data_IF_408991350794
#
_entry.id   IF_408991350794
#
_cell.length_a   1.000
_cell.length_b   1.000
_cell.length_c   1.000
_cell.angle_alpha   90.00
_cell.angle_beta   90.00
_cell.angle_gamma   90.00
#
_symmetry.space_group_name_H-M   'P 1'
#
loop_
_entity.id
_entity.type
_entity.pdbx_description
1 polymer ?
#
# COMPACT_ATOMS: atom_id res chain seq x y z
N UNK A 1 14.50 11.54 -39.66
CA UNK A 1 15.09 12.04 -38.63
C UNK A 1 14.78 11.83 -37.70
N UNK A 2 15.16 10.96 -36.16
CA UNK A 2 15.14 11.24 -34.92
C UNK A 2 13.58 11.86 -34.54
N UNK A 3 13.41 11.62 -33.53
CA UNK A 3 13.36 11.28 -31.81
C UNK A 3 12.47 10.06 -31.33
N UNK A 4 13.01 9.18 -32.09
CA UNK A 4 12.83 7.86 -30.43
C UNK A 4 12.69 8.33 -28.80
N UNK A 5 12.24 9.04 -28.09
CA UNK A 5 12.42 9.17 -26.94
C UNK A 5 12.17 8.19 -26.49
N UNK A 6 12.52 7.38 -25.21
CA UNK A 6 12.51 5.88 -24.66
C UNK A 6 11.74 5.53 -23.67
N UNK A 7 10.67 4.60 -24.29
CA UNK A 7 10.16 3.67 -23.47
C UNK A 7 11.05 2.58 -22.96
N UNK A 8 11.88 2.58 -21.97
CA UNK A 8 13.00 1.48 -21.68
C UNK A 8 13.03 2.20 -20.27
N UNK A 9 12.34 0.73 -19.53
CA UNK A 9 12.35 0.78 -18.06
C UNK A 9 11.79 -0.31 -17.54
N UNK A 10 10.40 -0.07 -17.80
CA UNK A 10 9.36 -0.47 -17.14
C UNK A 10 8.61 -2.16 -17.82
N UNK A 11 8.81 -2.16 -18.60
CA UNK A 11 7.74 -3.77 -19.77
C UNK A 11 8.73 -4.82 -19.47
N UNK A 12 9.53 -4.87 -19.09
CA UNK A 12 10.24 -6.26 -18.34
C UNK A 12 9.83 -6.90 -17.27
N UNK A 13 9.13 -6.61 -16.32
CA UNK A 13 8.13 -7.30 -15.27
C UNK A 13 7.14 -7.02 -15.85
N UNK A 14 6.13 -8.22 -15.28
CA UNK A 14 4.55 -7.90 -15.63
C UNK A 14 3.96 -6.63 -14.52
N UNK A 15 2.75 -6.63 -14.88
CA UNK A 15 1.79 -5.33 -13.88
C UNK A 15 2.22 -5.40 -12.59
N UNK A 16 2.99 -4.65 -11.73
CA UNK A 16 3.17 -4.63 -10.74
C UNK A 16 2.07 -5.04 -9.39
N UNK A 17 2.53 -6.16 -8.54
CA UNK A 17 1.02 -6.22 -7.82
C UNK A 17 1.39 -5.41 -6.46
N UNK A 18 0.06 -5.45 -6.03
CA UNK A 18 -0.17 -5.01 -4.76
C UNK A 18 -1.40 -5.78 -3.71
N UNK A 19 -0.54 -6.22 -2.62
CA UNK A 19 -1.37 -6.63 -1.72
C UNK A 19 -2.13 -5.77 -0.39
N UNK A 20 -3.23 -5.67 0.06
CA UNK A 20 -3.69 -4.57 0.55
C UNK A 20 -4.55 -5.33 2.01
N UNK A 21 -3.72 -4.76 3.29
CA UNK A 21 -4.40 -5.44 4.44
C UNK A 21 -4.86 -4.35 4.82
N UNK A 22 -6.31 -4.32 5.55
CA UNK A 22 -7.36 -3.27 6.13
C UNK A 22 -7.41 -4.19 7.67
N UNK A 23 -7.26 -3.07 8.95
CA UNK A 23 -7.13 -3.18 10.25
C UNK A 23 -8.02 -2.13 10.86
N UNK A 24 -8.78 -2.37 11.71
CA UNK A 24 -9.36 -1.13 12.66
C UNK A 24 -11.08 -1.31 12.30
N UNK A 25 -11.52 -0.41 11.73
CA UNK A 25 -13.19 -0.53 11.51
C UNK A 25 -13.91 -0.57 10.68
N UNK A 26 -15.00 -0.54 10.09
CA UNK A 26 -16.07 -0.59 9.27
C UNK A 26 -15.32 0.53 7.62
N UNK A 27 -14.95 1.60 8.15
CA UNK A 27 -14.75 3.08 7.29
C UNK A 27 -13.34 2.39 6.85
N UNK A 28 -12.34 1.61 7.60
CA UNK A 28 -11.29 1.21 6.72
C UNK A 28 -11.48 0.33 5.65
N UNK A 29 -12.81 -0.85 5.80
CA UNK A 29 -13.07 -1.46 4.87
C UNK A 29 -13.72 -0.48 3.57
N UNK A 30 -14.72 0.48 3.44
CA UNK A 30 -15.16 1.07 2.14
C UNK A 30 -13.56 2.01 1.87
N UNK A 31 -12.73 2.33 2.58
CA UNK A 31 -11.91 3.29 2.06
C UNK A 31 -10.40 1.88 1.31
N UNK A 32 -10.83 0.77 2.01
CA UNK A 32 -10.01 0.04 1.32
C UNK A 32 -10.43 -0.05 -0.27
N UNK A 33 -11.62 -0.56 -0.43
CA UNK A 33 -12.05 -0.41 -1.70
C UNK A 33 -11.81 0.78 -2.68
N UNK A 34 -11.59 1.75 -1.97
CA UNK A 34 -11.34 3.05 -3.19
C UNK A 34 -9.26 3.15 -3.38
N UNK A 35 -8.89 2.79 -1.98
CA UNK A 35 -7.50 2.48 -2.44
C UNK A 35 -7.37 1.45 -3.43
N UNK A 36 -8.11 0.12 -3.67
CA UNK A 36 -7.93 -0.99 -4.13
C UNK A 36 -8.42 -0.13 -5.82
N UNK A 37 -9.27 0.38 -6.16
CA UNK A 37 -9.50 1.16 -7.13
C UNK A 37 -8.69 2.05 -7.82
N UNK A 38 -8.06 3.02 -7.01
CA UNK A 38 -6.62 3.54 -7.17
C UNK A 38 -5.68 2.90 -7.77
N UNK A 39 -5.35 1.87 -7.07
CA UNK A 39 -3.84 0.93 -7.43
C UNK A 39 -4.35 0.36 -8.88
N UNK A 40 -5.33 -0.05 -8.80
CA UNK A 40 -6.17 -1.07 -10.56
C UNK A 40 -6.10 0.22 -11.43
N UNK A 41 -6.53 1.85 -11.28
CA UNK A 41 -6.25 2.83 -12.29
C UNK A 41 -4.80 2.94 -12.70
N UNK A 42 -3.86 2.94 -11.64
CA UNK A 42 -2.37 3.36 -11.46
C UNK A 42 -1.60 1.90 -12.05
N UNK A 43 -2.80 0.76 -12.64
CA UNK A 43 -1.72 -0.10 -13.81
C UNK A 43 -1.43 -1.79 -12.54
N UNK A 44 -1.94 -1.44 -11.42
CA UNK A 44 -1.00 -1.97 -9.83
C UNK A 44 -2.45 -3.63 -10.64
N UNK A 45 -1.97 -4.93 -10.11
CA UNK A 45 -2.40 -6.12 -10.10
C UNK A 45 -2.80 -5.90 -8.57
N UNK A 46 -3.85 -6.88 -8.19
CA UNK A 46 -4.87 -6.88 -6.68
C UNK A 46 -4.28 -8.24 -6.71
N UNK A 47 -3.43 -8.59 -5.78
CA UNK A 47 -3.25 -9.95 -4.97
C UNK A 47 -3.75 -10.08 -3.75
N UNK A 48 -4.43 -11.50 -3.10
CA UNK A 48 -5.55 -11.55 -2.01
C UNK A 48 -3.78 -12.14 -0.95
N UNK A 49 -2.92 -12.48 -1.89
CA UNK A 49 -1.45 -13.24 -1.40
C UNK A 49 -0.73 -11.99 -1.58
N UNK A 50 0.04 -11.81 0.34
CA UNK A 50 1.34 -11.36 0.17
C UNK A 50 2.05 -11.24 -0.34
N UNK A 51 2.68 -13.03 -0.52
CA UNK A 51 3.98 -13.71 -1.38
C UNK A 51 3.66 -13.04 -2.68
N UNK A 52 4.74 -12.46 -3.29
CA UNK A 52 4.94 -11.71 -4.95
C UNK A 52 4.43 -10.49 -4.54
N UNK A 53 3.77 -10.06 -3.72
CA UNK A 53 3.76 -8.29 -4.19
C UNK A 53 4.24 -7.58 -4.06
N UNK A 54 4.77 -6.54 -5.31
CA UNK A 54 5.75 -5.31 -5.46
C UNK A 54 5.21 -4.01 -4.19
N UNK A 55 4.02 -4.18 -3.99
CA UNK A 55 3.47 -3.02 -2.81
C UNK A 55 2.69 -3.48 -1.69
N UNK A 56 2.80 -3.88 -0.64
CA UNK A 56 1.84 -3.97 0.39
C UNK A 56 1.40 -2.70 1.27
N UNK A 57 -0.21 -2.65 1.37
CA UNK A 57 -0.26 -1.57 1.89
C UNK A 57 -1.29 -1.91 2.81
N UNK A 58 -1.25 -1.51 4.11
CA UNK A 58 -1.64 -1.54 5.74
C UNK A 58 -2.75 -0.25 5.70
N UNK A 59 -4.10 -0.71 5.30
CA UNK A 59 -4.69 0.58 5.92
C UNK A 59 -5.40 0.23 7.48
N UNK A 60 -4.79 1.01 8.66
CA UNK A 60 -5.32 1.13 9.69
C UNK A 60 -6.19 1.97 10.06
N UNK A 61 -6.16 2.37 11.21
CA UNK A 61 -7.37 3.44 11.86
C UNK A 61 -5.93 4.05 12.90
N UNK A 62 -5.78 5.14 13.00
CA UNK A 62 -5.02 5.78 13.53
C UNK A 62 -5.30 6.74 15.10
N UNK A 63 -6.34 5.85 15.36
CA UNK A 63 -6.80 6.64 16.62
C UNK A 63 -7.03 5.54 17.45
N UNK A 64 -7.60 4.04 17.07
CA UNK A 64 -7.37 3.33 18.07
C UNK A 64 -5.98 2.01 18.25
N UNK A 65 -5.84 2.19 19.68
CA UNK A 65 -4.47 1.55 20.20
C UNK A 65 -4.75 0.18 19.66
N UNK A 66 -4.94 -0.71 19.98
CA UNK A 66 -5.54 -1.87 19.23
C UNK A 66 -5.36 -2.19 17.54
N UNK A 67 -5.59 -1.08 17.18
CA UNK A 67 -5.34 -1.52 15.67
C UNK A 67 -4.03 -1.05 14.85
N UNK A 68 -3.26 0.01 16.01
CA UNK A 68 -1.55 0.04 15.85
C UNK A 68 -1.20 -1.39 16.31
N UNK A 69 -1.48 -1.45 17.39
CA UNK A 69 -0.90 -3.12 17.49
C UNK A 69 -0.68 -4.77 16.63
N UNK A 70 -1.99 -4.42 16.40
CA UNK A 70 -2.43 -5.28 15.01
C UNK A 70 -1.48 -4.99 14.00
N UNK A 71 -1.45 -3.52 13.43
CA UNK A 71 -0.45 -3.00 12.60
C UNK A 71 0.70 -3.55 12.42
N UNK A 72 1.37 -3.94 13.74
CA UNK A 72 2.63 -3.91 13.69
C UNK A 72 2.89 -5.30 13.70
N UNK A 73 1.91 -6.12 14.19
CA UNK A 73 1.99 -7.92 13.54
C UNK A 73 1.80 -7.62 12.33
N UNK A 74 0.67 -7.24 11.71
CA UNK A 74 0.80 -7.38 10.21
C UNK A 74 2.13 -7.30 9.06
N UNK A 75 2.78 -6.14 9.64
CA UNK A 75 3.92 -5.50 9.34
C UNK A 75 5.26 -6.72 9.93
N UNK A 76 5.50 -7.12 10.72
CA UNK A 76 6.13 -8.57 11.07
C UNK A 76 5.54 -9.22 10.10
N UNK A 77 4.80 -9.52 9.65
CA UNK A 77 4.51 -10.89 8.51
C UNK A 77 4.82 -10.93 7.28
N UNK A 78 4.08 -9.61 7.04
CA UNK A 78 4.43 -9.04 5.70
C UNK A 78 5.71 -8.81 5.16
N UNK A 79 6.87 -8.51 6.14
CA UNK A 79 8.28 -8.15 6.50
C UNK A 79 8.74 -9.62 6.05
N UNK A 80 8.02 -10.87 6.69
CA UNK A 80 8.97 -12.04 6.56
C UNK A 80 8.57 -12.99 5.16
N UNK A 81 6.97 -12.48 4.91
CA UNK A 81 7.19 -13.01 3.75
C UNK A 81 7.32 -12.52 2.12
N UNK A 82 8.03 -11.57 2.23
CA UNK A 82 8.12 -10.40 1.12
C UNK A 82 9.81 -10.14 1.26
N UNK A 83 10.33 -11.04 0.40
CA UNK A 83 12.03 -10.81 -0.40
C UNK A 83 11.85 -9.60 -0.56
N UNK A 84 11.39 -9.00 -1.14
CA UNK A 84 11.69 -7.71 -2.36
C UNK A 84 10.91 -6.78 -2.51
N UNK A 85 10.48 -5.60 -2.06
CA UNK A 85 9.74 -4.40 -1.95
C UNK A 85 8.96 -3.85 -1.43
N UNK A 86 7.99 -2.63 -1.16
CA UNK A 86 7.80 -1.60 -0.58
C UNK A 86 6.46 -1.91 0.46
N UNK A 87 7.00 -1.32 2.02
CA UNK A 87 5.06 -1.86 2.56
C UNK A 87 4.68 -0.22 2.92
N UNK A 88 3.79 -0.24 3.03
CA UNK A 88 3.54 1.28 2.99
C UNK A 88 2.13 1.58 4.07
N UNK A 89 2.24 2.07 5.63
CA UNK A 89 1.14 1.94 6.52
C UNK A 89 0.50 3.28 6.27
N UNK A 90 -0.64 3.53 5.77
CA UNK A 90 -1.49 4.27 5.56
C UNK A 90 -2.73 4.77 7.16
N UNK A 91 -2.22 5.63 8.06
CA UNK A 91 -3.35 5.20 9.40
C UNK A 91 -3.87 6.42 8.84
N UNK A 92 -5.30 5.55 8.65
CA UNK A 92 -6.42 6.76 8.60
C UNK A 92 -7.33 7.37 9.53
N UNK A 93 -7.20 9.17 9.64
CA UNK A 93 -7.27 9.73 10.68
C UNK A 93 -8.23 10.15 10.30
N UNK A 94 -8.66 10.55 9.10
CA UNK A 94 -9.63 11.51 8.20
C UNK A 94 -10.35 10.58 7.01
N UNK A 95 -11.42 11.00 6.51
CA UNK A 95 -11.77 10.38 4.85
C UNK A 95 -11.02 10.69 3.46
N UNK A 96 -11.10 9.33 3.26
CA UNK A 96 -9.56 9.36 1.95
C UNK A 96 -10.51 10.37 0.94
N UNK A 97 -9.58 11.44 0.45
CA UNK A 97 -9.79 12.09 -0.73
C UNK A 97 -9.92 11.50 -1.99
N UNK A 98 -11.34 11.12 -2.85
CA UNK A 98 -11.58 10.81 -4.09
C UNK A 98 -10.50 11.20 -4.96
N UNK A 99 -9.27 10.03 -5.31
CA UNK A 99 -8.09 10.77 -6.06
C UNK A 99 -7.26 9.38 -6.68
N UNK A 100 -6.35 10.21 -7.29
CA UNK A 100 -5.19 9.24 -7.60
C UNK A 100 -4.27 8.06 -6.62
N UNK A 101 -3.64 7.65 -6.97
CA UNK A 101 -2.34 6.65 -5.90
C UNK A 101 -1.70 7.99 -5.45
N UNK A 102 -0.90 8.56 -6.07
CA UNK A 102 -0.75 10.11 -5.78
C UNK A 102 -1.09 10.35 -3.92
N UNK A 103 -2.47 10.77 -4.02
CA UNK A 103 -3.23 11.25 -2.90
C UNK A 103 -3.25 9.97 -2.20
N UNK A 104 -3.06 8.49 -2.13
CA UNK A 104 -3.48 7.69 -1.48
C UNK A 104 -1.99 7.77 -0.36
N UNK A 105 -0.85 7.48 -1.22
CA UNK A 105 0.21 7.40 -1.11
C UNK A 105 0.79 8.94 -0.18
N UNK A 106 0.38 10.35 -0.32
CA UNK A 106 0.44 11.73 0.23
C UNK A 106 -0.28 11.56 1.94
N UNK A 107 -1.45 10.41 1.97
CA UNK A 107 -1.74 9.84 3.24
C UNK A 107 -0.83 9.37 3.85
N UNK A 108 -0.13 8.42 3.22
CA UNK A 108 0.41 7.17 3.93
C UNK A 108 1.56 7.75 4.71
N UNK A 109 1.60 7.61 6.01
CA UNK A 109 2.41 8.31 7.30
C UNK A 109 4.06 7.98 6.47
N UNK A 110 4.40 6.78 6.27
CA UNK A 110 5.50 5.81 6.54
C UNK A 110 5.76 4.59 5.66
N UNK A 111 7.22 4.84 5.09
CA UNK A 111 7.48 3.48 4.55
C UNK A 111 7.71 2.64 6.14
N UNK A 112 7.46 1.54 5.86
CA UNK A 112 8.27 0.13 6.60
C UNK A 112 9.05 0.29 7.40
N UNK A 113 9.97 1.07 7.01
CA UNK A 113 11.46 0.87 7.50
C UNK A 113 11.67 2.16 8.20
N UNK A 114 10.16 3.03 8.14
CA UNK A 114 10.47 4.25 8.80
C UNK A 114 9.24 3.75 10.02
N UNK A 115 8.53 3.44 10.01
CA UNK A 115 7.46 2.83 10.86
C UNK A 115 8.10 2.21 12.14
N UNK A 116 8.76 0.87 11.88
CA UNK A 116 9.38 0.37 12.92
C UNK A 116 10.26 1.26 13.87
N UNK A 117 10.93 2.31 12.86
CA UNK A 117 12.06 3.25 14.00
C UNK A 117 11.12 4.30 14.36
N UNK A 118 9.38 4.68 14.51
CA UNK A 118 9.61 5.76 15.48
C UNK A 118 8.46 5.54 16.03
N UNK A 119 8.16 3.90 16.44
CA UNK A 119 7.74 3.58 17.79
C UNK A 119 8.85 2.90 18.66
#
# INVERSE_FOLDING_TARGET
MSRKRGQSGAEARGRPVAHLVSLGCAKNLVDSEIMLGALAQAGFAVSADPEGADLAVINTCGFVRDAVDESEDAIRALAALRREGRTVVVPQHKPLKPGTLKGILEQAAVPLDRFVQQL
#
